data_IF_254406622962
#
_entry.id   IF_254406622962
#
_cell.length_a   1.000
_cell.length_b   1.000
_cell.length_c   1.000
_cell.angle_alpha   90.00
_cell.angle_beta   90.00
_cell.angle_gamma   90.00
#
_symmetry.space_group_name_H-M   'P 1'
#
loop_
_entity.id
_entity.type
_entity.pdbx_description
1 polymer ?
#
# COMPACT_ATOMS: atom_id res chain seq x y z
N UNK A 1 -16.55 -1.69 -0.98
CA UNK A 1 -15.60 -2.28 0.25
C UNK A 1 -14.10 -1.96 -0.82
N UNK A 2 -12.77 -1.13 0.20
CA UNK A 2 -11.51 -1.25 -0.23
C UNK A 2 -10.75 -1.76 0.57
N UNK A 3 -9.97 -2.85 0.24
CA UNK A 3 -8.68 -3.57 0.85
C UNK A 3 -7.51 -2.67 1.10
N UNK A 4 -6.63 -2.54 2.36
CA UNK A 4 -5.57 -1.73 2.55
C UNK A 4 -4.64 -2.92 2.61
N UNK A 5 -3.55 -2.47 2.24
CA UNK A 5 -2.21 -2.93 2.39
C UNK A 5 -1.06 -2.36 2.81
N UNK A 6 -0.57 -2.85 4.00
CA UNK A 6 0.32 -2.51 4.83
C UNK A 6 1.75 -3.48 4.48
N UNK A 7 3.05 -2.48 5.71
CA UNK A 7 4.28 -3.18 5.16
C UNK A 7 4.03 -4.64 4.93
N UNK A 8 3.12 -5.51 5.32
CA UNK A 8 3.51 -6.91 5.14
C UNK A 8 3.56 -7.39 4.55
N UNK A 9 2.99 -6.70 3.20
CA UNK A 9 2.66 -7.00 1.84
C UNK A 9 4.10 -7.58 1.32
N UNK A 10 5.33 -6.86 2.23
CA UNK A 10 6.74 -6.99 1.68
C UNK A 10 7.35 -8.17 2.39
N UNK A 11 6.10 -9.05 2.74
CA UNK A 11 7.04 -9.92 4.05
C UNK A 11 6.97 -11.23 3.20
N UNK A 12 8.13 -12.04 2.93
CA UNK A 12 8.12 -13.23 1.93
C UNK A 12 7.63 -14.53 2.02
N UNK A 13 6.80 -14.59 3.65
CA UNK A 13 6.49 -15.38 3.91
C UNK A 13 4.31 -15.68 3.97
N UNK A 14 4.03 -14.21 3.59
CA UNK A 14 3.25 -13.22 3.69
C UNK A 14 2.34 -13.88 2.66
N UNK A 15 2.50 -15.04 1.93
CA UNK A 15 1.95 -15.35 1.24
C UNK A 15 0.29 -15.02 0.42
N UNK A 16 -0.66 -14.74 1.35
CA UNK A 16 -1.86 -14.69 1.58
C UNK A 16 -1.96 -13.32 1.22
N UNK A 17 -1.50 -12.59 2.30
CA UNK A 17 -0.87 -10.57 1.43
C UNK A 17 -0.74 -10.80 0.04
N UNK A 18 0.13 -12.02 -0.09
CA UNK A 18 1.47 -11.34 -1.17
C UNK A 18 0.32 -11.59 -3.09
N UNK A 19 -0.79 -12.79 -1.95
CA UNK A 19 -1.86 -13.28 -3.17
C UNK A 19 -2.54 -12.33 -3.59
N UNK A 20 -3.77 -11.63 -2.28
CA UNK A 20 -4.40 -10.72 -2.27
C UNK A 20 -3.60 -9.41 -2.77
N UNK A 21 -2.70 -9.07 -2.86
CA UNK A 21 -2.38 -7.64 -3.60
C UNK A 21 -2.10 -8.30 -4.72
N UNK A 22 -1.95 -9.25 -5.29
CA UNK A 22 -1.82 -9.55 -7.10
C UNK A 22 -3.00 -9.43 -7.31
N UNK A 23 -3.96 -9.93 -7.21
CA UNK A 23 -5.69 -10.22 -7.39
C UNK A 23 -6.69 -9.28 -7.56
N UNK A 24 -6.29 -8.42 -6.10
CA UNK A 24 -7.38 -7.17 -6.29
C UNK A 24 -8.04 -6.28 -7.05
N UNK A 25 -8.43 -6.33 -7.63
CA UNK A 25 -8.69 -4.72 -8.67
C UNK A 25 -8.10 -3.38 -8.12
N UNK A 26 -7.52 -2.36 -8.66
CA UNK A 26 -6.67 -1.45 -8.11
C UNK A 26 -7.60 -0.44 -7.86
N UNK A 27 -8.52 -0.39 -8.19
CA UNK A 27 -9.53 0.76 -8.17
C UNK A 27 -10.51 0.23 -6.41
N UNK A 28 -10.09 -0.67 -5.94
CA UNK A 28 -10.27 -0.58 -4.73
C UNK A 28 -9.62 -1.16 -3.68
N UNK A 29 -8.47 -0.87 -3.82
CA UNK A 29 -6.94 -0.71 -2.87
C UNK A 29 -6.90 -0.18 -2.39
N UNK A 30 -6.36 0.02 -1.11
CA UNK A 30 -5.76 1.80 -0.02
C UNK A 30 -4.21 1.03 -0.13
N UNK A 31 -3.56 1.73 0.24
CA UNK A 31 -1.94 1.42 1.55
C UNK A 31 -1.74 2.14 2.57
N UNK A 32 -1.50 1.78 3.07
CA UNK A 32 -1.18 2.60 4.61
C UNK A 32 0.46 1.89 5.26
N UNK A 33 0.69 2.02 6.55
CA UNK A 33 2.01 1.68 6.92
C UNK A 33 1.70 0.81 8.15
N UNK A 34 0.48 1.49 9.06
CA UNK A 34 -0.27 1.28 10.29
C UNK A 34 1.35 1.31 11.41
N UNK A 35 1.73 2.77 10.79
CA UNK A 35 2.50 3.34 11.83
C UNK A 35 2.52 3.56 13.83
N UNK A 36 3.04 3.39 14.58
CA UNK A 36 4.35 2.35 14.80
C UNK A 36 4.84 0.79 14.47
N UNK A 37 3.45 0.49 13.88
CA UNK A 37 3.58 -0.75 13.73
C UNK A 37 4.19 -1.88 12.17
N UNK A 38 3.92 -2.76 11.82
CA UNK A 38 4.07 -3.54 10.85
C UNK A 38 5.53 -2.73 9.58
N UNK A 39 6.45 -2.69 10.21
CA UNK A 39 7.65 -1.67 9.16
C UNK A 39 7.69 -2.95 8.14
N UNK A 40 7.99 -2.31 7.12
CA UNK A 40 8.30 -3.59 5.65
C UNK A 40 9.56 -3.90 6.48
N UNK A 41 9.59 -4.89 5.39
CA UNK A 41 10.73 -6.12 5.41
C UNK A 41 12.29 -5.70 5.94
N UNK A 42 12.29 -4.19 5.02
CA UNK A 42 13.87 -3.78 5.07
C UNK A 42 14.27 -3.28 6.26
N UNK A 43 13.36 -2.95 7.26
CA UNK A 43 12.89 -2.50 8.05
C UNK A 43 12.33 -3.04 9.30
N UNK A 44 12.52 -4.28 9.35
CA UNK A 44 12.00 -5.36 10.32
C UNK A 44 13.10 -5.15 11.66
N UNK A 45 12.13 -5.06 12.62
CA UNK A 45 12.68 -5.27 14.23
C UNK A 45 12.91 -3.79 14.67
N UNK A 46 12.52 -2.73 13.59
CA UNK A 46 12.26 -0.89 14.27
C UNK A 46 11.30 -0.62 13.80
N UNK A 47 10.92 0.87 14.63
CA UNK A 47 9.64 1.10 14.28
C UNK A 47 9.29 1.53 13.00
N UNK A 48 7.52 1.28 12.44
CA UNK A 48 7.86 1.76 11.21
C UNK A 48 7.40 3.95 11.41
N UNK A 49 7.11 4.14 10.24
CA UNK A 49 6.74 5.43 9.87
C UNK A 49 6.29 5.74 8.77
N UNK A 50 5.23 6.81 8.97
CA UNK A 50 4.31 6.95 7.06
C UNK A 50 5.52 7.14 5.97
N UNK A 51 6.85 7.88 5.88
CA UNK A 51 7.35 7.90 5.06
C UNK A 51 7.93 6.49 4.39
N UNK A 52 7.74 5.04 5.02
CA UNK A 52 8.12 3.85 4.21
C UNK A 52 6.81 3.23 3.74
N UNK A 53 5.79 3.83 3.79
CA UNK A 53 4.87 3.80 2.61
C UNK A 53 4.93 3.63 1.10
N UNK A 54 6.14 4.10 0.84
CA UNK A 54 6.83 4.12 -0.47
C UNK A 54 7.65 2.44 -0.79
N UNK A 55 7.76 1.63 0.25
CA UNK A 55 8.55 0.25 -0.01
C UNK A 55 6.69 -0.86 -0.23
N UNK A 56 5.89 0.01 0.44
CA UNK A 56 4.62 -1.08 0.01
C UNK A 56 4.14 -0.68 -1.10
N UNK A 57 4.24 0.42 -1.74
CA UNK A 57 3.65 0.91 -2.97
C UNK A 57 4.46 -0.02 -4.04
N UNK A 58 6.06 0.06 -3.88
CA UNK A 58 6.96 -0.21 -4.61
C UNK A 58 6.80 -2.10 -4.60
N UNK A 59 6.61 -2.69 -3.83
CA UNK A 59 6.19 -3.98 -3.60
C UNK A 59 5.05 -4.33 -4.16
N UNK A 60 3.67 -3.43 -4.43
CA UNK A 60 2.36 -3.86 -4.76
C UNK A 60 2.75 -3.76 -6.31
N UNK A 61 3.30 -2.81 -6.77
CA UNK A 61 3.47 -2.39 -8.50
C UNK A 61 4.30 -3.46 -9.00
N UNK A 62 5.27 -3.82 -8.05
CA UNK A 62 6.43 -5.26 -8.59
C UNK A 62 5.44 -6.71 -8.72
N UNK A 63 4.87 -6.86 -7.94
CA UNK A 63 3.60 -8.30 -7.80
C UNK A 63 2.68 -7.86 -9.41
N UNK A 64 2.34 -6.71 -8.95
CA UNK A 64 1.41 -6.64 -10.27
C UNK A 64 1.56 -6.51 -11.93
N UNK A 65 3.19 -6.03 -12.18
CA UNK A 65 4.01 -6.02 -13.36
C UNK A 65 3.48 -4.60 -13.46
N UNK A 66 3.21 -3.56 -12.23
CA UNK A 66 3.09 -1.98 -12.66
C UNK A 66 3.89 -1.16 -12.55
N UNK A 67 3.84 0.15 -12.59
CA UNK A 67 4.66 1.01 -11.85
C UNK A 67 4.29 1.50 -10.94
N UNK A 68 5.14 2.28 -9.48
CA UNK A 68 4.64 2.75 -8.24
C UNK A 68 3.85 3.95 -8.49
N UNK A 69 3.69 4.90 -9.67
CA UNK A 69 3.36 5.82 -10.31
C UNK A 69 1.62 5.60 -10.10
N UNK A 70 1.44 4.04 -10.99
CA UNK A 70 0.16 3.38 -11.21
C UNK A 70 -0.98 3.21 -10.10
N UNK A 71 -0.27 2.65 -9.05
CA UNK A 71 -0.36 2.00 -7.67
C UNK A 71 -0.44 3.35 -6.13
N UNK A 72 0.30 4.48 -6.87
CA UNK A 72 -0.18 5.55 -5.96
C UNK A 72 -1.05 6.27 -6.47
N UNK A 73 -1.18 6.74 -7.61
CA UNK A 73 -2.26 7.34 -8.29
C UNK A 73 -4.23 6.80 -7.78
N UNK A 74 -3.87 5.28 -8.26
CA UNK A 74 -5.04 5.33 -7.91
C UNK A 74 -5.57 4.58 -6.57
N UNK A 75 -4.50 4.26 -5.70
CA UNK A 75 -4.48 4.64 -4.74
C UNK A 75 -4.84 5.81 -3.64
N UNK A 76 -4.43 6.47 -4.11
CA UNK A 76 -4.76 8.20 -3.56
C UNK A 76 -6.19 8.49 -4.53
N UNK A 77 -6.52 8.41 -5.45
CA UNK A 77 -8.10 8.39 -5.79
C UNK A 77 -8.67 7.74 -5.67
N UNK A 78 -8.06 6.28 -4.75
CA UNK A 78 -9.24 5.62 -4.38
C UNK A 78 -9.64 5.99 -2.20
N UNK A 79 -8.77 6.91 -1.73
CA UNK A 79 -8.39 7.25 -0.41
C UNK A 79 -9.22 8.85 -0.77
N UNK A 80 -9.42 9.39 -1.80
CA UNK A 80 -10.14 10.56 -1.88
C UNK A 80 -11.79 10.15 -2.09
N UNK A 81 -11.76 9.33 -2.68
CA UNK A 81 -13.41 9.23 -2.79
C UNK A 81 -13.76 8.08 -1.66
N UNK A 82 -12.98 7.12 -0.76
CA UNK A 82 -13.63 6.72 0.22
C UNK A 82 -13.68 7.87 1.74
N UNK A 83 -12.99 8.70 1.74
CA UNK A 83 -12.81 9.12 2.69
C UNK A 83 -13.54 10.67 2.64
N UNK A 84 -14.09 11.22 0.88
CA UNK A 84 -14.71 12.28 0.26
C UNK A 84 -13.45 13.29 1.08
N UNK A 85 -12.43 13.49 0.17
CA UNK A 85 -11.36 14.06 0.79
C UNK A 85 -11.35 15.38 -0.19
N UNK A 86 -11.79 16.46 0.23
CA UNK A 86 -11.64 17.60 -0.45
C UNK A 86 -10.00 17.93 -0.87
N UNK A 87 -9.68 18.07 -2.02
CA UNK A 87 -8.22 18.29 -2.14
C UNK A 87 -8.68 19.64 -2.32
N UNK A 88 -8.21 20.52 -0.57
CA UNK A 88 -6.93 21.82 -0.96
C UNK A 88 -6.29 21.44 -1.35
N UNK A 89 -6.33 22.32 -2.72
CA UNK A 89 -5.00 22.12 -3.70
C UNK A 89 -3.93 23.20 -2.74
N UNK A 90 -2.85 23.19 -3.51
CA UNK A 90 -2.39 23.29 -4.68
C UNK A 90 -2.86 22.81 -6.29
#
# INVERSE_FOLDING_TARGET
>A
FYISFAGTVTYPTAHGVIGAASIIPLDHMLVETDSPFLPPQSRRGKPNAPRYLVETVARIAALRGTTEIEVGRATAQNATTLFRLNHAGP
#
